data_IF_454889346659
#
_entry.id   IF_454889346659
#
_cell.length_a   1.000
_cell.length_b   1.000
_cell.length_c   1.000
_cell.angle_alpha   90.00
_cell.angle_beta   90.00
_cell.angle_gamma   90.00
#
_symmetry.space_group_name_H-M   'P 1'
#
loop_
_entity.id
_entity.type
_entity.pdbx_description
1 polymer ?
#
# COMPACT_ATOMS: atom_id res chain seq x y z
N UNK A 1 18.63 11.76 -26.25
CA UNK A 1 17.83 11.70 -26.01
C UNK A 1 17.59 12.91 -24.50
N UNK A 2 17.15 13.88 -25.00
CA UNK A 2 16.54 14.81 -23.95
C UNK A 2 16.24 14.08 -22.59
N UNK A 3 16.94 13.51 -21.25
CA UNK A 3 15.94 13.90 -20.69
C UNK A 3 15.24 14.72 -19.85
N UNK A 4 13.51 13.87 -19.65
CA UNK A 4 12.45 14.99 -19.09
C UNK A 4 13.10 14.82 -18.25
N UNK A 5 13.51 16.23 -17.59
CA UNK A 5 13.67 16.97 -16.48
C UNK A 5 12.17 16.78 -16.23
N UNK A 6 11.83 16.09 -14.98
CA UNK A 6 10.80 16.03 -13.87
C UNK A 6 10.93 17.39 -13.40
N UNK A 7 10.00 17.92 -13.57
CA UNK A 7 9.47 19.15 -12.59
C UNK A 7 8.93 19.21 -11.51
N UNK A 8 8.30 18.10 -10.49
CA UNK A 8 8.19 17.51 -9.28
C UNK A 8 9.48 17.27 -8.55
N UNK A 9 10.04 17.63 -7.57
CA UNK A 9 10.92 17.16 -7.06
C UNK A 9 10.49 15.76 -6.43
N UNK A 10 11.80 14.89 -5.81
CA UNK A 10 11.33 13.66 -5.06
C UNK A 10 10.38 12.52 -5.67
N UNK A 11 10.11 12.95 -6.83
CA UNK A 11 9.20 11.59 -7.69
C UNK A 11 10.09 10.79 -7.77
N UNK A 12 10.07 9.43 -7.32
CA UNK A 12 10.50 8.11 -7.23
C UNK A 12 9.68 7.42 -8.33
N UNK A 13 8.67 7.82 -8.15
CA UNK A 13 7.28 6.61 -8.34
C UNK A 13 7.22 6.64 -9.92
N UNK A 14 6.71 5.54 -10.71
CA UNK A 14 6.61 5.67 -12.12
C UNK A 14 5.78 6.84 -12.44
N UNK A 15 4.99 7.32 -11.86
CA UNK A 15 3.82 8.48 -12.24
C UNK A 15 4.59 9.60 -12.74
N UNK A 16 4.15 10.16 -13.99
CA UNK A 16 4.61 11.29 -14.39
C UNK A 16 4.38 12.68 -13.89
N UNK A 17 4.26 13.76 -13.40
CA UNK A 17 4.47 14.97 -13.20
C UNK A 17 3.02 15.05 -13.47
N UNK A 18 2.16 15.17 -14.69
CA UNK A 18 1.03 15.24 -15.15
C UNK A 18 0.02 14.32 -14.33
N UNK A 19 0.18 13.39 -13.92
CA UNK A 19 -0.79 12.14 -13.19
C UNK A 19 -0.68 12.93 -12.04
N UNK A 20 0.34 13.15 -11.17
CA UNK A 20 0.76 13.84 -10.09
C UNK A 20 -0.34 14.66 -9.66
N UNK A 21 -0.19 15.78 -11.13
CA UNK A 21 -0.54 16.94 -10.92
C UNK A 21 -2.25 16.53 -10.53
N UNK A 22 -2.99 15.47 -11.79
CA UNK A 22 -4.01 15.68 -11.68
C UNK A 22 -4.97 14.45 -10.50
N UNK A 23 -3.90 13.77 -9.94
CA UNK A 23 -3.78 13.04 -8.57
C UNK A 23 -4.29 14.33 -7.28
N UNK A 24 -3.64 15.05 -6.97
CA UNK A 24 -3.03 16.07 -6.38
C UNK A 24 -4.19 17.14 -6.60
N UNK A 25 -4.53 17.93 -7.45
CA UNK A 25 -5.16 18.94 -7.72
C UNK A 25 -6.64 18.62 -8.92
N UNK A 26 -6.37 17.61 -9.29
CA UNK A 26 -7.81 17.45 -10.67
C UNK A 26 -7.42 17.53 -11.73
N UNK A 27 -7.73 17.43 -12.87
CA UNK A 27 -7.39 17.41 -14.41
C UNK A 27 -8.19 18.71 -15.09
N UNK A 28 -8.24 19.54 -14.47
CA UNK A 28 -8.68 21.15 -14.60
C UNK A 28 -7.40 22.08 -14.08
N UNK A 29 -6.98 21.70 -12.90
CA UNK A 29 -5.85 22.24 -12.93
C UNK A 29 -4.69 21.71 -14.07
N UNK A 30 -4.32 20.92 -14.15
CA UNK A 30 -3.64 19.86 -14.98
C UNK A 30 -3.63 20.60 -16.50
N UNK A 31 -4.75 21.10 -17.42
CA UNK A 31 -5.34 22.12 -19.07
C UNK A 31 -4.79 23.31 -17.93
N UNK A 32 -4.94 24.13 -16.85
CA UNK A 32 -4.52 25.34 -16.47
C UNK A 32 -2.99 25.45 -16.12
N UNK A 33 -2.42 24.78 -15.85
CA UNK A 33 -1.31 24.57 -15.99
C UNK A 33 -0.77 24.83 -17.28
N UNK A 34 -0.65 23.56 -18.50
CA UNK A 34 -0.47 23.75 -19.62
C UNK A 34 -0.79 24.85 -20.36
N UNK A 35 -1.87 25.60 -20.05
CA UNK A 35 -2.61 26.65 -20.42
C UNK A 35 -0.99 28.02 -20.78
N UNK A 36 -0.55 28.15 -18.88
CA UNK A 36 0.26 29.09 -18.55
C UNK A 36 1.22 28.93 -18.50
N UNK A 37 1.75 27.55 -19.05
CA UNK A 37 2.88 26.95 -19.68
C UNK A 37 3.37 27.74 -21.27
N UNK A 38 2.32 27.60 -21.98
CA UNK A 38 2.30 27.94 -23.11
C UNK A 38 2.64 29.54 -23.77
N UNK A 39 2.20 30.02 -22.17
CA UNK A 39 2.08 31.65 -22.61
C UNK A 39 3.38 32.38 -21.66
N UNK A 40 4.37 31.71 -21.45
CA UNK A 40 5.81 31.35 -21.04
C UNK A 40 5.62 32.89 -19.56
N UNK A 41 4.48 32.76 -18.62
CA UNK A 41 3.97 33.89 -17.63
C UNK A 41 4.68 33.62 -16.68
N UNK A 42 4.93 32.39 -15.81
CA UNK A 42 6.00 32.17 -14.45
C UNK A 42 6.86 31.09 -14.55
N UNK A 43 7.70 30.54 -14.73
CA UNK A 43 9.05 29.92 -13.87
C UNK A 43 9.02 29.65 -12.77
N UNK A 44 8.92 30.67 -12.09
CA UNK A 44 9.35 30.88 -10.55
C UNK A 44 7.99 30.05 -9.69
N UNK A 45 7.00 30.79 -10.33
CA UNK A 45 5.62 30.34 -8.90
C UNK A 45 5.55 28.84 -9.51
N UNK A 46 5.52 28.59 -10.71
CA UNK A 46 4.94 26.93 -11.44
C UNK A 46 6.02 25.94 -10.16
N UNK A 47 7.23 26.50 -10.27
CA UNK A 47 8.51 25.99 -9.14
C UNK A 47 7.89 25.85 -8.00
N UNK A 48 7.73 26.56 -7.68
CA UNK A 48 6.89 26.64 -6.24
C UNK A 48 5.86 25.91 -5.82
N UNK A 49 4.75 25.97 -7.13
CA UNK A 49 3.51 24.94 -6.72
C UNK A 49 4.01 23.45 -6.85
N UNK A 50 5.32 23.25 -8.16
CA UNK A 50 6.15 21.91 -7.96
C UNK A 50 6.46 21.51 -6.99
N UNK A 51 7.15 21.71 -6.38
CA UNK A 51 7.48 22.00 -4.37
C UNK A 51 6.68 21.42 -3.59
N UNK A 52 5.62 22.43 -3.63
CA UNK A 52 4.24 22.04 -2.50
C UNK A 52 3.81 20.56 -2.72
N UNK A 53 3.39 20.06 -4.24
CA UNK A 53 3.16 19.40 -5.00
C UNK A 53 4.13 17.89 -4.21
N UNK A 54 4.97 18.24 -4.80
CA UNK A 54 6.50 16.88 -4.50
C UNK A 54 6.65 17.05 -2.96
N UNK A 55 6.48 17.77 -1.82
CA UNK A 55 6.70 17.35 -0.55
C UNK A 55 5.05 16.61 -0.63
N UNK A 56 4.33 17.03 -0.35
CA UNK A 56 2.76 16.27 -0.44
C UNK A 56 3.17 14.76 -0.91
N UNK A 57 3.38 14.84 -2.28
CA UNK A 57 3.50 13.81 -3.11
C UNK A 57 4.51 12.59 -2.73
N UNK A 58 5.65 13.07 -1.68
CA UNK A 58 6.77 12.59 -1.52
C UNK A 58 6.14 11.70 0.54
N UNK A 59 5.36 12.48 0.82
CA UNK A 59 5.16 11.84 2.23
C UNK A 59 3.95 10.76 1.91
N UNK A 60 3.07 11.06 0.84
CA UNK A 60 2.08 10.22 0.83
C UNK A 60 2.35 8.78 0.02
N UNK A 61 3.72 8.76 -0.34
CA UNK A 61 4.02 7.70 -0.99
C UNK A 61 5.15 7.03 -0.25
N UNK A 62 5.82 7.25 0.70
CA UNK A 62 6.51 6.89 1.66
C UNK A 62 5.90 6.97 3.39
N UNK A 63 5.40 5.39 3.23
CA UNK A 63 5.41 5.47 4.50
C UNK A 63 5.76 5.63 6.12
N UNK A 64 7.44 5.45 5.98
CA UNK A 64 8.60 5.92 7.10
C UNK A 64 8.23 7.32 7.18
N UNK A 65 7.96 8.84 5.65
CA UNK A 65 7.85 9.61 6.32
C UNK A 65 6.59 10.34 6.84
N UNK A 66 5.33 9.43 6.65
CA UNK A 66 4.29 9.49 6.99
C UNK A 66 4.26 9.11 8.39
N UNK A 67 4.83 7.93 8.94
CA UNK A 67 4.76 7.63 10.76
C UNK A 67 5.48 8.37 11.12
N UNK A 68 6.68 9.16 10.89
CA UNK A 68 7.34 10.29 11.56
C UNK A 68 6.81 11.50 11.36
N UNK A 69 5.82 11.85 11.18
CA UNK A 69 4.79 13.19 10.80
C UNK A 69 3.26 12.55 11.71
N UNK A 70 3.22 11.42 11.76
CA UNK A 70 1.75 11.11 12.52
C UNK A 70 2.47 11.06 14.61
N UNK A 71 3.65 10.87 14.30
CA UNK A 71 4.42 10.72 15.82
C UNK A 71 4.79 12.02 16.35
N UNK A 72 5.42 12.92 15.81
CA UNK A 72 5.86 14.76 15.58
C UNK A 72 4.58 15.64 15.27
N UNK A 73 4.67 15.89 15.98
CA UNK A 73 3.40 17.21 15.78
C UNK A 73 3.75 18.14 15.31
N UNK A 74 5.05 18.49 15.99
CA UNK A 74 6.18 19.90 15.46
C UNK A 74 6.35 19.88 14.24
N UNK A 75 7.07 18.91 13.54
CA UNK A 75 7.91 18.35 12.46
C UNK A 75 6.35 18.71 11.81
N UNK A 76 5.35 17.81 11.91
CA UNK A 76 4.03 18.05 10.64
C UNK A 76 3.67 19.52 10.56
N UNK A 77 3.10 20.10 11.77
CA UNK A 77 2.69 21.54 11.51
C UNK A 77 4.38 22.44 10.81
N UNK A 78 5.32 21.78 11.22
CA UNK A 78 5.92 22.49 10.39
C UNK A 78 5.90 22.70 8.82
N UNK A 79 5.91 21.31 8.47
CA UNK A 79 5.95 20.88 7.03
C UNK A 79 4.70 21.50 6.48
N UNK A 80 3.30 21.79 7.24
CA UNK A 80 2.24 22.05 6.49
C UNK A 80 2.17 23.68 6.70
N UNK A 81 3.04 24.23 7.46
CA UNK A 81 3.48 26.06 7.86
C UNK A 81 4.34 25.72 6.24
N UNK A 82 5.44 25.52 6.31
CA UNK A 82 5.95 25.64 4.77
C UNK A 82 5.32 25.57 3.20
N UNK A 83 4.22 24.33 3.61
CA UNK A 83 3.04 24.54 2.28
C UNK A 83 2.80 25.76 1.85
N UNK A 84 1.86 26.06 2.79
CA UNK A 84 1.01 27.45 3.11
C UNK A 84 1.84 28.19 2.95
N UNK A 85 2.73 28.51 3.23
CA UNK A 85 3.98 29.62 2.76
C UNK A 85 4.11 29.82 1.54
N UNK A 86 4.57 28.84 0.69
CA UNK A 86 5.03 28.86 -0.19
C UNK A 86 4.07 29.31 -1.78
N UNK A 87 2.38 28.71 -0.88
CA UNK A 87 1.33 28.73 -1.71
C UNK A 87 0.85 30.73 -1.31
N UNK A 88 1.21 31.01 -0.33
CA UNK A 88 1.25 32.24 -0.47
C UNK A 88 1.60 33.16 -1.18
N UNK A 89 3.27 32.94 -1.32
CA UNK A 89 4.12 33.72 -2.30
C UNK A 89 3.90 33.61 -3.50
N UNK A 90 3.24 32.44 -3.56
CA UNK A 90 2.58 32.54 -5.01
C UNK A 90 1.58 33.31 -5.51
N UNK A 91 0.62 33.62 -4.90
CA UNK A 91 -0.74 34.12 -4.17
C UNK A 91 -0.29 35.85 -4.84
N UNK A 92 0.88 36.25 -3.76
CA UNK A 92 1.22 37.40 -4.08
C UNK A 92 1.98 37.96 -5.24
N UNK A 93 2.75 36.83 -5.96
CA UNK A 93 3.21 37.36 -7.14
C UNK A 93 1.83 37.17 -8.50
N UNK A 94 1.01 36.77 -7.92
CA UNK A 94 -0.47 36.44 -9.37
C UNK A 94 -0.53 37.54 -10.10
N UNK A 95 -0.36 38.70 -9.79
CA UNK A 95 -0.44 40.28 -10.34
C UNK A 95 -2.27 40.62 -10.87
N UNK A 96 -3.13 39.20 -10.03
CA UNK A 96 -4.67 39.55 -10.62
C UNK A 96 -4.94 38.24 -11.42
N UNK A 97 -3.98 37.34 -12.15
CA UNK A 97 -3.96 36.55 -13.30
C UNK A 97 -5.25 35.30 -12.79
N UNK A 98 -6.18 34.70 -13.07
CA UNK A 98 -7.40 34.50 -12.92
C UNK A 98 -7.02 32.77 -12.85
N UNK A 99 -6.04 32.47 -13.70
CA UNK A 99 -6.11 30.89 -14.06
C UNK A 99 -4.99 30.40 -12.94
N UNK A 100 -4.14 31.70 -12.48
CA UNK A 100 -3.33 31.22 -11.27
C UNK A 100 -3.84 31.21 -9.71
N UNK A 101 -5.13 32.35 -9.87
CA UNK A 101 -5.96 32.03 -8.17
C UNK A 101 -6.52 30.72 -8.53
N UNK A 102 -7.13 29.99 -9.84
CA UNK A 102 -8.13 28.70 -9.64
C UNK A 102 -6.80 27.16 -9.58
N UNK A 103 -5.77 27.65 -10.02
CA UNK A 103 -4.79 26.85 -9.51
C UNK A 103 -4.60 27.07 -8.01
N UNK A 104 -4.26 28.35 -7.31
CA UNK A 104 -3.82 28.15 -6.14
C UNK A 104 -4.76 27.49 -4.79
N UNK A 105 -6.44 27.71 -5.61
CA UNK A 105 -7.46 27.28 -4.75
C UNK A 105 -7.46 26.22 -4.61
N UNK A 106 -6.88 25.13 -5.68
CA UNK A 106 -6.84 23.84 -5.91
C UNK A 106 -6.08 23.09 -4.92
N UNK A 107 -4.56 24.10 -4.66
CA UNK A 107 -3.26 23.52 -4.34
C UNK A 107 -3.79 23.82 -2.39
N UNK A 108 -4.39 24.95 -2.34
CA UNK A 108 -4.76 25.12 -1.02
C UNK A 108 -5.73 23.65 -0.79
N UNK A 109 -6.96 23.18 -0.95
CA UNK A 109 -7.59 22.38 -0.83
C UNK A 109 -6.55 20.95 -0.96
N UNK A 110 -5.69 20.47 -1.73
CA UNK A 110 -4.63 19.72 -1.72
C UNK A 110 -4.03 19.58 0.00
N UNK A 111 -3.27 21.15 0.34
CA UNK A 111 -2.87 21.20 1.19
C UNK A 111 -3.49 20.50 2.49
N UNK A 112 -4.85 21.17 2.49
CA UNK A 112 -6.03 20.98 3.79
C UNK A 112 -6.26 19.55 3.61
N UNK A 113 -6.34 18.69 2.74
CA UNK A 113 -6.67 17.15 2.14
C UNK A 113 -5.75 16.40 2.95
N UNK A 114 -3.80 16.92 2.57
CA UNK A 114 -3.13 16.24 3.24
C UNK A 114 -3.26 16.71 4.63
N UNK A 115 -3.17 18.16 5.10
CA UNK A 115 -2.85 17.74 6.57
C UNK A 115 -4.50 17.20 7.68
N UNK A 116 -5.57 17.23 6.87
CA UNK A 116 -6.38 16.52 7.35
C UNK A 116 -6.65 14.85 7.61
N UNK A 117 -5.75 14.32 6.58
CA UNK A 117 -5.34 13.21 6.52
C UNK A 117 -4.73 12.43 7.32
N UNK A 118 -3.43 13.00 8.06
CA UNK A 118 -3.59 12.96 9.48
C UNK A 118 -3.99 12.19 10.56
N UNK A 119 -5.03 13.58 10.86
CA UNK A 119 -5.85 12.96 12.04
C UNK A 119 -6.82 11.75 11.66
N UNK A 120 -7.31 11.75 10.42
CA UNK A 120 -8.01 11.23 9.67
C UNK A 120 -7.17 9.44 9.95
N UNK A 121 -6.02 9.00 9.31
CA UNK A 121 -5.12 8.08 9.76
C UNK A 121 -4.88 7.80 11.36
N UNK A 122 -4.76 8.11 12.16
CA UNK A 122 -4.77 8.05 13.42
C UNK A 122 -5.98 8.28 13.85
N UNK A 123 -7.11 8.30 13.92
CA UNK A 123 -8.28 8.15 14.28
C UNK A 123 -8.29 6.30 13.23
N UNK A 124 -8.50 6.11 12.05
CA UNK A 124 -8.75 4.66 11.49
C UNK A 124 -7.81 3.51 12.36
N UNK A 125 -6.25 4.22 12.61
CA UNK A 125 -5.54 3.41 13.33
C UNK A 125 -5.95 2.58 14.47
N UNK A 126 -6.29 3.53 15.49
CA UNK A 126 -6.61 3.76 16.62
C UNK A 126 -8.47 2.92 16.70
N UNK A 127 -9.17 2.88 15.93
CA UNK A 127 -10.39 2.13 15.59
C UNK A 127 -10.05 0.63 14.99
N UNK A 128 -9.28 0.57 14.27
CA UNK A 128 -8.46 -0.82 13.83
C UNK A 128 -7.85 -1.58 14.79
N UNK A 129 -7.22 -1.15 15.59
CA UNK A 129 -6.62 -1.60 16.70
C UNK A 129 -7.27 -2.16 17.84
N UNK A 130 -8.34 -1.07 18.16
CA UNK A 130 -9.08 -1.47 19.25
C UNK A 130 -10.39 -2.92 18.46
N UNK A 131 -10.69 -2.64 16.64
CA UNK A 131 -11.97 -3.73 16.95
C UNK A 131 -10.74 -4.99 16.71
N UNK A 132 -9.52 -5.22 16.30
CA UNK A 132 -8.65 -6.29 15.47
C UNK A 132 -7.83 -7.02 17.35
N UNK A 133 -7.60 -6.14 17.74
CA UNK A 133 -6.96 -6.75 19.08
C UNK A 133 -7.94 -7.61 20.10
N UNK A 134 -8.90 -7.83 19.54
CA UNK A 134 -10.28 -8.99 19.95
C UNK A 134 -9.43 -10.30 19.67
N UNK A 135 -8.96 -10.14 18.68
CA UNK A 135 -9.17 -11.06 17.36
C UNK A 135 -7.49 -12.09 17.57
N UNK A 136 -6.45 -10.80 17.55
CA UNK A 136 -5.06 -11.34 17.38
C UNK A 136 -4.52 -10.46 18.22
N UNK A 137 -2.99 -10.35 18.55
CA UNK A 137 -1.86 -9.57 19.38
C UNK A 137 -1.69 -8.30 18.72
N UNK A 138 -1.93 -7.16 19.32
CA UNK A 138 -1.30 -5.78 19.16
C UNK A 138 -0.27 -5.80 18.16
N UNK A 139 1.07 -7.25 18.30
CA UNK A 139 2.03 -6.90 17.47
C UNK A 139 1.71 -7.61 15.74
N UNK A 140 0.75 -8.11 16.17
CA UNK A 140 0.37 -8.85 14.59
C UNK A 140 -0.58 -7.88 13.44
N UNK A 141 -0.38 -6.39 14.01
CA UNK A 141 -1.91 -5.24 13.77
C UNK A 141 -0.67 -4.57 13.06
N UNK A 142 0.19 -4.39 12.25
CA UNK A 142 1.11 -3.71 11.52
C UNK A 142 0.89 -2.20 11.01
N UNK A 143 0.87 -0.99 11.50
CA UNK A 143 0.98 0.17 10.43
C UNK A 143 2.18 0.27 9.90
N UNK A 144 3.33 -0.06 10.38
CA UNK A 144 4.58 0.41 10.48
C UNK A 144 5.59 0.35 8.88
N UNK A 145 5.97 1.34 8.95
CA UNK A 145 7.22 1.41 7.34
C UNK A 145 7.34 -0.01 6.47
N UNK A 146 8.00 -0.68 7.31
CA UNK A 146 8.64 -1.99 7.17
C UNK A 146 7.24 -3.01 6.55
N UNK A 147 6.18 -2.81 7.38
CA UNK A 147 5.20 -4.07 7.20
C UNK A 147 4.54 -3.42 5.65
N UNK A 148 4.11 -2.38 5.77
CA UNK A 148 3.48 -1.56 4.41
C UNK A 148 4.62 -1.82 3.40
N UNK A 149 5.74 -1.57 3.21
CA UNK A 149 6.83 -1.76 2.13
C UNK A 149 7.00 -2.90 1.89
N UNK A 150 6.98 -4.01 2.43
CA UNK A 150 7.28 -5.61 1.77
C UNK A 150 5.94 -6.17 1.51
N UNK A 151 4.89 -4.91 1.77
CA UNK A 151 3.61 -5.60 1.36
C UNK A 151 3.12 -5.32 0.08
N UNK A 152 3.55 -3.80 -0.07
CA UNK A 152 2.88 -3.11 -1.34
C UNK A 152 2.66 -3.83 -3.03
N UNK A 153 3.52 -4.98 -2.87
CA UNK A 153 3.93 -5.60 -4.24
C UNK A 153 3.53 -7.45 -4.50
N UNK A 154 3.42 -7.57 -5.62
CA UNK A 154 3.64 -9.12 -5.37
C UNK A 154 4.88 -9.22 -7.00
N UNK A 155 5.37 -10.38 -7.29
CA UNK A 155 6.46 -10.36 -8.54
C UNK A 155 5.81 -9.40 -9.88
N UNK A 156 4.94 -8.84 -9.93
CA UNK A 156 4.37 -7.83 -10.76
C UNK A 156 5.62 -6.86 -10.59
N UNK A 157 5.81 -6.43 -9.53
CA UNK A 157 6.59 -5.32 -9.28
C UNK A 157 5.86 -3.74 -9.14
N UNK A 158 4.41 -4.40 -9.18
CA UNK A 158 3.53 -2.77 -9.36
C UNK A 158 2.94 -2.42 -7.68
N UNK A 159 3.46 -0.97 -8.10
CA UNK A 159 3.16 -0.58 -6.64
C UNK A 159 2.15 0.47 -6.91
N UNK A 160 1.45 0.44 -6.82
CA UNK A 160 -0.13 1.03 -6.87
C UNK A 160 -0.51 1.79 -5.33
N UNK A 161 -0.76 1.66 -4.52
CA UNK A 161 -1.06 1.77 -3.10
C UNK A 161 -0.42 1.10 -2.18
N UNK A 162 -0.04 1.26 -0.52
CA UNK A 162 0.49 0.86 -0.18
C UNK A 162 -0.88 0.69 1.09
N UNK A 163 -0.98 -0.69 1.53
CA UNK A 163 -1.84 -0.85 2.55
C UNK A 163 -1.94 -0.07 3.54
N UNK A 164 -3.02 -0.11 4.30
CA UNK A 164 -3.28 0.87 5.23
C UNK A 164 -2.76 -0.06 6.59
N UNK A 165 -3.01 -1.28 6.41
CA UNK A 165 -1.95 -2.29 7.75
C UNK A 165 -2.26 -3.65 6.89
N UNK A 166 -0.92 -4.15 7.57
CA UNK A 166 -0.42 -5.28 7.43
C UNK A 166 -1.22 -6.18 8.80
N UNK A 167 -1.73 -7.56 8.90
CA UNK A 167 -2.18 -8.55 9.65
C UNK A 167 -1.11 -9.53 9.69
N UNK A 168 -0.80 -10.25 10.78
CA UNK A 168 0.07 -10.91 10.76
C UNK A 168 -0.16 -12.27 12.19
N UNK A 169 -1.34 -13.35 11.73
CA UNK A 169 -2.20 -13.85 12.59
C UNK A 169 -1.36 -15.46 12.70
N UNK A 170 -1.10 -15.48 14.38
CA UNK A 170 -0.51 -16.64 14.65
C UNK A 170 -1.12 -17.71 14.05
N UNK A 171 -2.51 -18.25 14.61
CA UNK A 171 -3.26 -19.38 13.81
C UNK A 171 -4.84 -18.89 13.25
N UNK A 172 -5.10 -19.96 12.47
CA UNK A 172 -6.46 -20.01 11.73
C UNK A 172 -7.27 -19.44 12.49
N UNK A 173 -7.60 -19.97 13.53
CA UNK A 173 -9.00 -19.35 14.49
C UNK A 173 -8.67 -17.88 14.65
N UNK A 174 -8.24 -17.48 14.48
CA UNK A 174 -8.14 -15.53 14.46
C UNK A 174 -8.97 -15.29 13.07
N UNK A 175 -9.18 -15.92 11.75
CA UNK A 175 -8.96 -15.51 10.71
C UNK A 175 -9.96 -15.20 10.45
N UNK A 176 -11.37 -15.94 10.87
CA UNK A 176 -12.51 -15.33 10.52
C UNK A 176 -12.78 -13.96 11.82
N UNK A 177 -12.72 -13.77 12.52
CA UNK A 177 -12.96 -12.36 13.34
C UNK A 177 -11.95 -11.53 12.79
N UNK A 178 -10.90 -11.54 12.05
CA UNK A 178 -10.38 -10.19 11.12
C UNK A 178 -10.90 -10.44 10.23
N UNK A 179 -11.11 -11.35 9.21
CA UNK A 179 -12.14 -10.92 7.78
C UNK A 179 -13.40 -10.15 8.23
N UNK A 180 -14.20 -10.45 9.43
CA UNK A 180 -15.56 -9.97 9.99
C UNK A 180 -15.12 -8.56 10.00
N UNK A 181 -14.23 -8.53 10.75
CA UNK A 181 -14.15 -6.68 11.83
C UNK A 181 -13.30 -6.15 10.41
N UNK A 182 -12.58 -7.00 9.49
CA UNK A 182 -11.77 -5.49 8.18
C UNK A 182 -13.18 -5.17 7.36
N UNK A 183 -13.99 -6.27 6.95
CA UNK A 183 -14.97 -5.60 6.39
C UNK A 183 -15.81 -4.41 6.58
N UNK A 184 -16.03 -4.65 8.18
CA UNK A 184 -17.30 -3.68 9.46
C UNK A 184 -16.30 -2.52 9.25
N UNK A 185 -15.15 -2.31 9.13
CA UNK A 185 -14.12 -1.50 8.63
C UNK A 185 -14.24 -0.51 7.72
N UNK A 186 -14.73 -1.07 6.75
CA UNK A 186 -14.58 -0.97 5.50
C UNK A 186 -13.36 -0.90 4.92
N UNK A 187 -12.56 -1.85 5.14
CA UNK A 187 -11.51 -2.10 4.75
C UNK A 187 -11.02 -3.29 3.05
N UNK A 188 -10.68 -3.19 2.14
CA UNK A 188 -10.74 -3.72 1.63
C UNK A 188 -9.15 -5.12 1.86
N UNK A 189 -10.14 -6.01 1.37
CA UNK A 189 -9.13 -7.59 2.52
C UNK A 189 -8.21 -8.08 0.97
N UNK A 190 -6.98 -8.52 1.11
CA UNK A 190 -6.01 -9.09 0.29
C UNK A 190 -5.06 -10.33 1.43
N UNK A 191 -5.43 -11.46 0.87
CA UNK A 191 -4.88 -12.57 1.27
C UNK A 191 -3.55 -12.92 0.22
N UNK A 192 -2.37 -12.59 1.28
CA UNK A 192 -1.25 -12.71 0.61
C UNK A 192 -0.44 -14.04 1.84
N UNK A 193 0.35 -15.09 0.98
CA UNK A 193 0.87 -15.86 1.39
C UNK A 193 2.76 -15.10 1.39
N UNK A 194 3.27 -15.88 0.24
CA UNK A 194 4.88 -15.25 0.07
C UNK A 194 4.96 -14.46 -1.43
N UNK A 195 3.20 -13.61 -1.65
CA UNK A 195 3.86 -12.96 -2.67
C UNK A 195 4.33 -12.87 -3.70
N UNK A 196 4.33 -13.67 -4.75
CA UNK A 196 5.34 -14.54 -5.62
C UNK A 196 4.32 -14.95 -6.81
N UNK A 197 3.36 -14.12 -6.97
CA UNK A 197 2.15 -14.03 -8.30
C UNK A 197 2.45 -12.89 -9.17
N UNK A 198 2.37 -13.30 -10.23
CA UNK A 198 2.61 -12.20 -11.70
C UNK A 198 1.55 -11.80 -12.49
N UNK A 199 0.35 -11.80 -11.28
CA UNK A 199 -1.12 -11.30 -12.09
C UNK A 199 -1.43 -10.02 -11.11
N UNK A 200 -0.72 -9.61 -10.11
CA UNK A 200 -0.97 -8.25 -9.26
C UNK A 200 -2.44 -8.52 -8.17
N UNK A 201 -2.74 -10.02 -8.02
CA UNK A 201 -3.50 -10.71 -7.39
C UNK A 201 -3.35 -10.36 -5.86
N UNK A 202 -1.79 -10.02 -5.45
CA UNK A 202 -2.05 -9.44 -4.06
C UNK A 202 -0.80 -7.81 -4.17
N UNK A 203 -1.17 -7.43 -5.05
CA UNK A 203 -1.44 -5.86 -4.99
C UNK A 203 -2.27 -4.86 -4.30
N UNK A 204 -1.89 -4.11 -3.37
CA UNK A 204 -3.10 -3.55 -3.32
C UNK A 204 -3.30 -1.85 -4.00
N UNK A 205 -5.13 -2.02 -4.52
CA UNK A 205 -5.29 -0.98 -5.40
C UNK A 205 -5.93 0.43 -4.49
N UNK A 206 -6.04 0.15 -3.12
CA UNK A 206 -6.65 1.22 -2.55
C UNK A 206 -5.75 1.45 -1.15
N UNK A 207 -6.25 3.01 -1.31
CA UNK A 207 -4.97 2.77 0.66
C UNK A 207 -5.94 2.46 1.59
N UNK A 208 -7.48 2.47 1.27
CA UNK A 208 -8.15 1.50 2.73
C UNK A 208 -8.04 0.22 2.70
N UNK A 209 -6.93 -0.15 2.22
CA UNK A 209 -6.57 -2.14 2.00
C UNK A 209 -5.88 -2.53 3.47
N UNK A 210 -6.18 -3.73 4.02
CA UNK A 210 -5.76 -4.52 4.64
C UNK A 210 -5.00 -5.59 4.05
N UNK A 211 -3.72 -6.29 4.01
CA UNK A 211 -3.34 -7.34 4.21
C UNK A 211 -2.92 -8.37 4.66
N UNK A 212 -3.86 -9.45 4.95
CA UNK A 212 -3.35 -10.48 5.97
C UNK A 212 -2.75 -11.15 5.14
N UNK A 213 -1.35 -11.67 6.01
CA UNK A 213 0.16 -12.06 5.57
C UNK A 213 -0.27 -13.44 6.20
N UNK A 214 -0.07 -14.61 5.71
CA UNK A 214 -0.47 -15.85 6.08
C UNK A 214 0.59 -17.11 6.13
N UNK A 215 1.48 -16.34 5.95
CA UNK A 215 2.78 -17.04 5.95
C UNK A 215 3.08 -17.87 7.84
N UNK A 216 2.47 -16.98 8.48
CA UNK A 216 2.74 -17.59 9.79
C UNK A 216 2.11 -18.68 10.05
N UNK A 217 1.10 -18.88 9.08
CA UNK A 217 0.35 -20.47 9.03
C UNK A 217 1.20 -21.77 8.78
N UNK A 218 2.09 -21.65 8.91
CA UNK A 218 3.36 -22.73 8.16
C UNK A 218 3.66 -24.31 9.37
N UNK A 219 2.35 -24.32 10.00
CA UNK A 219 2.09 -25.59 10.50
C UNK A 219 2.09 -27.13 9.31
N UNK A 220 2.64 -27.72 9.18
CA UNK A 220 2.94 -28.70 8.49
C UNK A 220 2.47 -30.22 9.74
N UNK A 221 2.01 -31.18 8.92
CA UNK A 221 1.99 -32.53 9.48
C UNK A 221 2.71 -33.57 8.53
N UNK A 222 2.84 -34.78 8.96
CA UNK A 222 3.33 -35.58 8.41
C UNK A 222 2.32 -36.34 7.03
N UNK A 223 2.53 -37.06 6.13
CA UNK A 223 2.13 -37.53 5.34
C UNK A 223 1.10 -38.61 5.52
N UNK A 224 -0.28 -38.47 5.64
CA UNK A 224 -1.07 -39.78 5.79
C UNK A 224 -1.85 -40.17 5.64
N UNK A 225 -2.13 -41.87 5.10
CA UNK A 225 -3.41 -42.06 4.16
C UNK A 225 -4.90 -41.60 5.01
N UNK A 226 -5.55 -40.84 3.95
CA UNK A 226 -7.09 -40.61 5.22
C UNK A 226 -7.91 -40.71 3.64
N UNK A 227 -9.43 -41.10 3.85
CA UNK A 227 -10.19 -41.44 3.09
C UNK A 227 -11.12 -39.79 2.58
N UNK A 228 -10.95 -39.99 1.51
CA UNK A 228 -11.04 -38.19 1.19
C UNK A 228 -12.84 -38.23 1.17
N UNK A 229 -13.62 -37.41 1.81
CA UNK A 229 -15.11 -37.13 1.04
C UNK A 229 -15.40 -37.52 -0.54
N UNK A 230 -16.46 -38.51 -0.61
CA UNK A 230 -16.96 -39.26 -1.71
C UNK A 230 -15.55 -40.22 -2.33
N UNK A 231 -14.81 -40.49 -1.76
CA UNK A 231 -14.15 -41.38 -2.25
C UNK A 231 -14.24 -43.41 -1.67
N UNK A 232 -13.55 -43.97 -2.38
CA UNK A 232 -14.07 -45.45 -1.56
C UNK A 232 -12.69 -46.04 -1.35
N UNK A 233 -11.42 -45.43 -1.69
CA UNK A 233 -10.10 -45.61 -0.93
C UNK A 233 -9.16 -44.89 -0.48
N UNK A 234 -8.23 -45.00 0.26
CA UNK A 234 -7.85 -43.71 1.01
C UNK A 234 -6.58 -43.34 0.07
N UNK A 235 -6.22 -41.68 0.10
CA UNK A 235 -5.36 -41.72 -0.49
C UNK A 235 -3.97 -40.69 0.80
N UNK A 236 -2.99 -40.79 -0.07
CA UNK A 236 -1.89 -40.01 0.60
C UNK A 236 -1.69 -38.63 1.00
N UNK A 237 -2.28 -38.28 1.85
CA UNK A 237 -2.56 -36.88 2.48
C UNK A 237 -1.71 -35.63 3.07
N UNK A 238 -1.39 -34.92 2.82
CA UNK A 238 -0.56 -33.72 3.56
C UNK A 238 -1.59 -32.76 3.82
N UNK A 239 -1.65 -32.55 5.78
CA UNK A 239 -1.75 -31.32 6.42
C UNK A 239 -0.94 -30.32 6.60
N UNK A 240 -1.15 -29.25 5.90
CA UNK A 240 -0.67 -27.76 6.46
C UNK A 240 -1.00 -27.05 5.88
N UNK A 241 -0.35 -25.81 6.79
CA UNK A 241 -1.37 -24.51 6.92
C UNK A 241 -1.12 -23.79 5.41
N UNK A 242 -2.02 -22.48 5.43
CA UNK A 242 -1.87 -21.77 3.91
C UNK A 242 -0.12 -21.17 3.81
N UNK A 243 0.30 -21.02 5.15
CA UNK A 243 1.74 -20.50 4.90
C UNK A 243 2.74 -21.31 4.87
N UNK A 244 2.60 -22.51 4.77
CA UNK A 244 3.14 -23.46 4.21
C UNK A 244 4.17 -23.42 2.62
N UNK A 245 5.62 -22.74 2.76
CA UNK A 245 6.12 -22.35 1.91
C UNK A 245 6.54 -24.38 1.21
N UNK A 246 5.90 -24.00 -0.62
CA UNK A 246 5.89 -25.57 -1.36
C UNK A 246 7.11 -26.01 -1.17
N UNK A 247 8.25 -25.68 -0.86
CA UNK A 247 9.16 -26.74 -1.06
C UNK A 247 9.31 -27.44 -0.13
N UNK A 248 8.77 -26.57 1.67
CA UNK A 248 8.58 -27.94 2.73
C UNK A 248 7.89 -28.90 2.18
N UNK A 249 6.56 -28.74 1.89
CA UNK A 249 5.47 -29.61 1.28
C UNK A 249 6.07 -30.64 0.60
N UNK A 250 6.98 -30.16 -0.76
CA UNK A 250 7.28 -31.07 -1.62
C UNK A 250 8.44 -32.32 -0.74
N UNK A 251 9.46 -31.87 0.16
CA UNK A 251 10.38 -32.48 1.21
C UNK A 251 9.59 -33.45 2.19
N UNK A 252 8.54 -32.79 2.66
CA UNK A 252 7.37 -33.83 3.37
C UNK A 252 7.01 -35.14 3.07
N UNK A 253 6.40 -34.95 1.58
CA UNK A 253 6.22 -35.84 0.76
C UNK A 253 7.39 -36.79 0.14
N UNK A 254 8.93 -36.35 0.12
CA UNK A 254 9.72 -37.24 -0.75
C UNK A 254 10.10 -38.14 0.37
N UNK A 255 9.85 -37.44 2.12
CA UNK A 255 10.61 -38.17 3.17
C UNK A 255 9.89 -39.74 3.19
N UNK A 256 8.15 -39.45 2.82
CA UNK A 256 7.36 -40.82 2.49
C UNK A 256 7.85 -41.56 1.33
N UNK A 257 8.35 -41.26 0.39
CA UNK A 257 8.64 -42.02 -0.41
C UNK A 257 7.63 -41.66 -1.50
N UNK A 258 6.93 -40.66 -1.52
CA UNK A 258 6.15 -39.87 -2.73
C UNK A 258 6.58 -38.61 -3.64
N UNK A 259 5.97 -38.12 -4.81
CA UNK A 259 6.57 -37.21 -5.20
C UNK A 259 5.06 -35.73 -4.65
N UNK A 260 5.42 -34.79 -4.50
CA UNK A 260 4.65 -33.50 -4.60
C UNK A 260 4.24 -33.01 -5.48
N UNK A 261 3.13 -33.07 -6.69
CA UNK A 261 3.22 -33.03 -8.41
C UNK A 261 3.29 -31.73 -8.52
N UNK A 262 2.86 -30.45 -7.31
CA UNK A 262 3.41 -29.19 -7.94
C UNK A 262 4.32 -28.65 -6.95
N UNK A 263 5.25 -28.27 -8.61
CA UNK A 263 6.24 -27.73 -8.95
C UNK A 263 6.58 -26.31 -9.54
N UNK A 264 5.95 -25.66 -8.85
CA UNK A 264 6.27 -23.95 -9.65
C UNK A 264 7.90 -23.35 -9.72
N UNK A 265 7.93 -22.92 -10.79
CA UNK A 265 9.75 -22.29 -10.45
C UNK A 265 9.63 -21.16 -9.19
N UNK A 266 8.72 -20.78 -8.53
CA UNK A 266 8.81 -20.13 -6.87
C UNK A 266 8.51 -21.19 -5.99
N UNK A 267 8.64 -22.25 -6.15
CA UNK A 267 8.71 -23.39 -5.10
C UNK A 267 9.33 -22.84 -3.64
N UNK A 268 10.47 -22.50 -3.13
CA UNK A 268 11.12 -22.00 -2.51
C UNK A 268 10.91 -20.75 -1.84
N UNK A 269 9.56 -20.37 -2.04
CA UNK A 269 8.72 -18.65 -1.84
C UNK A 269 7.65 -18.68 -1.77
N UNK A 270 6.84 -19.55 -3.08
CA UNK A 270 5.48 -19.73 -2.75
C UNK A 270 4.64 -20.71 -1.97
N UNK A 271 3.92 -19.97 -1.35
CA UNK A 271 3.10 -20.82 -0.34
C UNK A 271 1.74 -21.75 -0.30
N UNK A 272 1.99 -22.76 -0.09
CA UNK A 272 0.57 -24.00 0.08
C UNK A 272 -0.77 -23.19 -0.66
N UNK A 273 -1.41 -21.90 0.38
CA UNK A 273 -2.58 -21.35 0.19
C UNK A 273 -2.27 -20.72 -1.32
N UNK A 274 -1.18 -19.49 -1.55
CA UNK A 274 -0.99 -19.06 -2.67
C UNK A 274 -1.34 -20.49 -3.92
N UNK A 275 -0.74 -21.47 -4.43
CA UNK A 275 -0.84 -22.09 -4.99
C UNK A 275 -2.31 -22.87 -5.09
N UNK A 276 -3.29 -22.64 -4.07
CA UNK A 276 -4.85 -23.46 -4.44
C UNK A 276 -5.38 -22.17 -4.91
N UNK A 277 -4.90 -20.81 -4.71
CA UNK A 277 -6.02 -19.24 -5.01
C UNK A 277 -5.95 -19.02 -6.43
#
# INVERSE_FOLDING_TARGET
MTARLREIPYNYTSFSDREIVIRLLGPEAWQVLDRLRAERVTGRSARMLYEVLGDIWVVQRNPYLEDDLLDNRDRREALIGALRHRLAEIEKRRQGNESVAELLEAAHQAVDRFAAGFAATAALRAKVLRTLSRHTRRDNICFDGLARVSHVTDATDWRVEYPFVVLCPDTEEEIPGLVKDCIALGLTIIPRGGGTGYTGGAVPLTPDSVVINTEKLDAIGVVQRLTLPGTAQPYDTLHCGAGVVTRRAMEAAEEAGLVFAVDPTSADASCIGGNIA
#
